data_IF_656934118699
#
_entry.id   IF_656934118699
#
_cell.length_a   1.000
_cell.length_b   1.000
_cell.length_c   1.000
_cell.angle_alpha   90.00
_cell.angle_beta   90.00
_cell.angle_gamma   90.00
#
_symmetry.space_group_name_H-M   'P 1'
#
loop_
_entity.id
_entity.type
_entity.pdbx_description
1 polymer ?
#
# COMPACT_ATOMS: atom_id res chain seq x y z
N UNK A 1 2.93 -53.94 -68.30
CA UNK A 1 4.01 -54.37 -67.21
C UNK A 1 5.16 -53.40 -66.53
N UNK A 2 5.27 -53.26 -65.50
CA UNK A 2 6.26 -52.45 -64.60
C UNK A 2 5.52 -50.79 -64.59
N UNK A 3 4.65 -51.06 -63.11
CA UNK A 3 4.77 -49.77 -62.02
C UNK A 3 6.08 -49.27 -61.59
N UNK A 4 6.63 -48.18 -61.72
CA UNK A 4 7.97 -47.41 -61.18
C UNK A 4 7.71 -46.55 -60.41
N UNK A 5 7.61 -47.17 -59.27
CA UNK A 5 7.42 -45.75 -57.83
C UNK A 5 8.17 -44.70 -57.84
N UNK A 6 8.18 -44.10 -57.98
CA UNK A 6 9.61 -42.75 -56.67
C UNK A 6 9.32 -42.88 -55.83
N UNK A 7 9.69 -43.41 -55.50
CA UNK A 7 10.42 -42.56 -53.97
C UNK A 7 11.19 -41.95 -53.80
N UNK A 8 10.54 -40.33 -53.74
CA UNK A 8 11.43 -39.35 -53.15
C UNK A 8 11.99 -39.41 -51.86
N UNK A 9 13.38 -39.73 -51.33
CA UNK A 9 13.96 -39.54 -50.02
C UNK A 9 13.61 -38.00 -49.80
N UNK A 10 12.54 -37.66 -49.00
CA UNK A 10 12.75 -36.91 -48.07
C UNK A 10 13.77 -36.52 -46.77
N UNK A 11 15.10 -36.17 -47.36
CA UNK A 11 16.44 -36.03 -45.97
C UNK A 11 16.12 -35.04 -45.53
N UNK A 12 15.53 -35.49 -43.61
CA UNK A 12 15.61 -34.87 -42.80
C UNK A 12 16.79 -34.38 -42.49
N UNK A 13 17.21 -32.84 -42.76
CA UNK A 13 18.25 -31.84 -41.65
C UNK A 13 17.52 -31.22 -40.98
N UNK A 14 17.46 -32.23 -39.80
CA UNK A 14 17.37 -31.84 -38.18
C UNK A 14 18.45 -30.98 -38.24
N UNK A 15 18.02 -28.88 -38.29
CA UNK A 15 18.24 -28.31 -38.00
C UNK A 15 18.43 -27.90 -36.18
N UNK A 16 18.99 -28.89 -35.30
CA UNK A 16 18.78 -28.40 -33.85
C UNK A 16 19.66 -26.60 -34.26
N UNK A 17 18.84 -25.86 -34.40
CA UNK A 17 19.32 -24.55 -33.65
C UNK A 17 19.27 -24.50 -32.76
N UNK A 18 20.10 -24.47 -31.94
CA UNK A 18 21.05 -24.58 -30.49
C UNK A 18 20.05 -23.72 -29.96
N UNK A 19 19.01 -23.52 -28.96
CA UNK A 19 17.99 -22.72 -28.50
C UNK A 19 19.31 -22.58 -26.97
N UNK A 20 20.35 -21.87 -27.09
CA UNK A 20 21.17 -22.02 -25.87
C UNK A 20 21.81 -20.23 -25.85
N UNK A 21 20.38 -19.21 -26.72
CA UNK A 21 20.97 -17.82 -25.60
C UNK A 21 19.57 -17.77 -24.97
N UNK A 22 18.37 -18.35 -24.73
CA UNK A 22 17.31 -18.34 -24.06
C UNK A 22 17.80 -18.51 -22.50
N UNK A 23 18.71 -18.74 -22.25
CA UNK A 23 18.62 -19.59 -20.38
C UNK A 23 19.45 -18.53 -19.94
N UNK A 24 19.93 -16.85 -20.44
CA UNK A 24 19.88 -16.17 -19.61
C UNK A 24 18.35 -15.34 -19.62
N UNK A 25 17.01 -15.85 -19.64
CA UNK A 25 15.95 -15.69 -18.93
C UNK A 25 15.56 -15.52 -17.22
N UNK A 26 15.55 -14.23 -17.11
CA UNK A 26 14.75 -14.43 -15.72
C UNK A 26 15.39 -15.04 -14.48
N UNK A 27 16.51 -15.32 -13.95
CA UNK A 27 17.10 -15.04 -12.71
C UNK A 27 16.67 -13.90 -11.77
N UNK A 28 15.98 -12.90 -12.09
CA UNK A 28 15.18 -11.83 -11.27
C UNK A 28 13.70 -12.26 -10.79
N UNK A 29 14.11 -12.96 -9.99
CA UNK A 29 12.79 -12.32 -8.64
C UNK A 29 11.86 -11.24 -8.71
N UNK A 30 10.93 -11.18 -9.88
CA UNK A 30 10.09 -10.10 -10.13
C UNK A 30 9.54 -10.28 -8.45
N UNK A 31 9.91 -9.37 -7.67
CA UNK A 31 9.58 -9.37 -5.65
C UNK A 31 8.08 -8.46 -6.60
N UNK A 32 6.60 -8.93 -6.80
CA UNK A 32 5.30 -8.67 -7.05
C UNK A 32 5.17 -7.74 -5.48
N UNK A 33 4.97 -6.46 -6.26
CA UNK A 33 4.10 -5.72 -5.33
C UNK A 33 2.90 -5.93 -4.90
N UNK A 34 2.98 -6.17 -3.30
CA UNK A 34 0.77 -6.79 -3.23
C UNK A 34 0.54 -5.17 -2.30
N UNK A 35 -0.54 -5.12 -2.75
CA UNK A 35 -1.81 -4.06 -2.22
C UNK A 35 -2.33 -4.52 -1.11
N UNK A 36 -2.35 -3.52 0.19
CA UNK A 36 -2.69 -4.37 1.36
C UNK A 36 -3.33 -2.75 1.73
N UNK A 37 -4.79 -3.25 1.97
CA UNK A 37 -6.18 -2.03 2.47
C UNK A 37 -6.18 -2.12 4.09
N UNK A 38 -6.20 -0.54 4.85
CA UNK A 38 -6.25 -0.79 5.97
C UNK A 38 -7.25 0.49 6.03
N UNK A 39 -7.50 0.61 7.11
CA UNK A 39 -8.77 1.77 7.99
C UNK A 39 -8.16 2.30 9.15
N UNK A 40 -7.97 3.84 9.02
CA UNK A 40 -8.12 4.49 10.44
C UNK A 40 -9.29 5.12 11.20
N UNK A 41 -9.86 4.67 11.87
CA UNK A 41 -10.76 5.73 12.22
C UNK A 41 -10.47 7.05 13.20
N UNK A 42 -10.98 8.06 12.90
CA UNK A 42 -10.52 9.45 13.01
C UNK A 42 -11.45 10.11 14.16
N UNK A 43 -10.97 10.10 15.31
CA UNK A 43 -12.18 10.57 15.86
C UNK A 43 -11.87 11.92 16.45
N UNK A 44 -12.50 13.04 16.28
CA UNK A 44 -12.38 14.41 17.21
C UNK A 44 -13.11 14.92 18.31
N UNK A 45 -12.50 14.80 19.61
CA UNK A 45 -12.85 14.95 20.70
C UNK A 45 -12.75 16.85 21.23
N UNK A 46 -12.87 17.38 20.47
CA UNK A 46 -12.86 19.11 20.55
C UNK A 46 -14.37 19.16 20.19
N UNK A 47 -14.78 20.50 20.74
CA UNK A 47 -16.23 20.91 20.61
C UNK A 47 -16.32 21.57 19.58
N UNK A 48 -15.02 21.85 18.53
CA UNK A 48 -15.29 22.69 16.94
C UNK A 48 -15.03 21.05 16.03
N UNK A 49 -15.72 21.64 14.70
CA UNK A 49 -15.46 20.53 13.68
C UNK A 49 -13.55 20.94 12.91
N UNK A 50 -13.10 19.30 12.70
CA UNK A 50 -11.82 19.76 12.22
C UNK A 50 -12.09 19.14 10.98
N UNK A 51 -10.90 19.68 10.47
CA UNK A 51 -10.75 19.50 8.58
C UNK A 51 -9.86 18.65 8.53
N UNK A 52 -9.36 17.38 8.19
CA UNK A 52 -8.22 16.99 7.73
C UNK A 52 -8.30 16.66 6.16
N UNK A 53 -7.03 16.88 5.39
CA UNK A 53 -7.05 16.70 4.27
C UNK A 53 -5.97 16.37 3.93
N UNK A 54 -5.31 15.30 2.94
CA UNK A 54 -4.59 14.87 2.55
C UNK A 54 -3.36 15.59 1.71
N UNK A 55 -2.28 15.70 2.38
CA UNK A 55 -1.22 16.79 1.58
C UNK A 55 -0.27 15.89 0.47
N UNK A 56 -0.10 15.06 1.01
CA UNK A 56 0.90 13.95 0.05
C UNK A 56 0.82 12.77 0.39
N UNK A 57 0.99 11.38 -0.59
CA UNK A 57 1.53 10.10 -0.16
C UNK A 57 2.94 9.91 -1.18
N UNK A 58 3.72 8.52 -0.69
CA UNK A 58 4.34 7.83 -1.12
C UNK A 58 4.22 6.39 -1.24
N UNK A 59 3.59 5.71 -2.40
CA UNK A 59 3.58 4.28 -1.92
C UNK A 59 2.37 4.06 -1.64
N UNK A 60 1.52 5.17 -1.30
CA UNK A 60 0.49 4.67 -0.29
C UNK A 60 -0.65 5.62 -0.48
N UNK A 61 -1.69 5.24 -0.37
CA UNK A 61 -3.01 6.42 -1.20
C UNK A 61 -4.35 5.75 -0.29
N UNK A 62 -5.46 6.76 -0.44
CA UNK A 62 -7.12 6.64 0.12
C UNK A 62 -7.45 5.81 -1.09
N UNK A 63 -8.18 5.01 -0.21
CA UNK A 63 -9.65 4.41 -1.29
C UNK A 63 -10.04 4.76 -2.38
N UNK A 64 -10.61 6.30 -1.55
CA UNK A 64 -11.71 7.14 -2.38
C UNK A 64 -11.46 8.59 -2.01
N UNK A 65 -11.92 9.31 -2.58
CA UNK A 65 -11.74 11.16 -2.68
C UNK A 65 -12.17 11.54 -1.39
N UNK A 66 -13.61 10.36 -0.63
CA UNK A 66 -13.69 10.83 0.89
C UNK A 66 -12.84 10.74 1.94
N UNK A 67 -12.42 9.57 2.16
CA UNK A 67 -10.77 9.60 2.45
C UNK A 67 -9.69 10.93 2.96
N UNK A 68 -9.73 11.03 1.34
CA UNK A 68 -8.68 12.40 1.86
C UNK A 68 -8.99 13.27 2.05
N UNK A 69 -9.95 13.59 2.17
CA UNK A 69 -10.61 15.16 1.99
C UNK A 69 -11.87 15.25 2.92
N UNK A 70 -11.86 15.19 4.58
CA UNK A 70 -13.45 15.65 5.18
C UNK A 70 -12.99 16.39 6.11
N UNK A 71 -14.27 16.69 6.85
CA UNK A 71 -14.45 17.67 7.84
C UNK A 71 -15.41 16.50 9.06
N UNK A 72 -14.46 16.69 10.09
CA UNK A 72 -15.06 15.34 11.35
C UNK A 72 -15.69 16.22 12.35
N UNK A 73 -17.06 16.25 12.66
CA UNK A 73 -17.66 16.82 13.57
C UNK A 73 -17.41 16.75 14.98
N UNK A 74 -17.70 17.33 15.57
CA UNK A 74 -17.25 17.67 17.37
C UNK A 74 -18.00 16.09 17.60
N UNK A 75 -17.31 15.63 18.21
CA UNK A 75 -17.62 14.39 19.53
C UNK A 75 -17.82 13.52 17.95
N UNK A 76 -17.32 13.09 17.17
CA UNK A 76 -17.60 12.00 15.78
C UNK A 76 -15.93 11.74 15.75
N UNK A 77 -16.79 10.23 15.07
CA UNK A 77 -15.37 9.72 13.80
C UNK A 77 -15.81 9.77 12.38
N UNK A 78 -14.77 9.43 11.51
CA UNK A 78 -15.05 9.50 10.32
C UNK A 78 -13.59 8.56 10.35
N UNK A 79 -13.94 7.59 8.65
CA UNK A 79 -12.91 6.57 8.31
C UNK A 79 -12.12 7.38 7.39
N UNK A 80 -10.67 7.17 7.60
CA UNK A 80 -9.53 7.27 6.37
C UNK A 80 -9.59 5.95 6.22
N UNK A 81 -9.84 5.61 4.67
CA UNK A 81 -9.75 4.13 4.19
C UNK A 81 -8.57 4.25 3.27
N UNK A 82 -7.37 3.17 3.38
CA UNK A 82 -6.09 3.70 2.70
C UNK A 82 -5.96 2.30 1.79
N UNK A 83 -4.12 1.83 1.01
CA UNK A 83 -3.95 1.32 0.72
C UNK A 83 -2.11 1.57 0.81
N UNK A 84 -1.27 0.27 0.88
CA UNK A 84 -0.04 0.50 0.89
C UNK A 84 0.69 -0.67 -0.53
N UNK A 85 1.47 -0.19 -0.91
CA UNK A 85 2.41 -1.12 -1.98
C UNK A 85 3.46 -1.69 -1.23
N UNK A 86 3.35 -3.12 -0.86
CA UNK A 86 4.22 -3.82 0.07
C UNK A 86 5.05 -5.02 -0.96
N UNK A 87 6.46 -4.97 -0.61
CA UNK A 87 7.18 -5.58 -1.31
C UNK A 87 7.90 -6.80 -0.32
N UNK A 88 7.76 -8.17 -0.14
CA UNK A 88 7.74 -8.95 0.38
C UNK A 88 9.25 -9.10 0.79
N UNK A 89 10.41 -8.63 0.48
CA UNK A 89 12.05 -8.75 0.82
C UNK A 89 11.93 -7.05 1.30
N UNK A 90 11.34 -5.99 1.04
CA UNK A 90 11.99 -4.50 1.27
C UNK A 90 11.76 -4.07 2.30
N UNK A 91 12.90 -3.17 2.98
CA UNK A 91 12.82 -2.35 3.82
C UNK A 91 12.52 -0.62 3.61
N UNK A 92 11.03 -1.08 3.17
CA UNK A 92 10.63 0.50 2.36
C UNK A 92 9.81 1.07 3.74
N UNK A 93 11.13 2.00 3.98
CA UNK A 93 10.64 2.94 5.28
C UNK A 93 9.77 3.94 5.01
N UNK A 94 9.60 4.45 3.24
CA UNK A 94 9.53 5.51 2.96
C UNK A 94 7.75 5.97 2.58
N UNK A 95 7.36 4.42 2.42
CA UNK A 95 5.62 4.39 2.74
C UNK A 95 4.80 5.08 3.47
N UNK A 96 4.27 6.34 3.10
CA UNK A 96 3.67 7.30 3.93
C UNK A 96 2.66 8.30 2.64
N UNK A 97 1.86 8.40 3.82
CA UNK A 97 1.08 9.45 3.40
C UNK A 97 0.53 10.74 4.49
N UNK A 98 0.61 12.13 4.40
CA UNK A 98 0.86 13.21 4.99
C UNK A 98 -0.80 14.17 5.09
N UNK A 99 -1.01 14.20 5.95
CA UNK A 99 -2.33 14.89 6.74
C UNK A 99 -1.96 16.52 7.17
N UNK A 100 -2.75 17.01 6.69
CA UNK A 100 -2.46 18.35 7.39
C UNK A 100 -4.36 18.84 8.25
N UNK A 101 -4.18 18.95 9.38
CA UNK A 101 -5.32 18.96 10.31
C UNK A 101 -6.04 20.82 10.53
N UNK A 102 -6.94 21.09 10.00
CA UNK A 102 -6.90 22.38 9.83
C UNK A 102 -8.23 22.64 11.19
N UNK A 103 -8.69 24.14 11.94
CA UNK A 103 -9.50 24.06 12.76
C UNK A 103 -10.44 24.91 11.33
N UNK A 104 -11.43 26.28 12.57
CA UNK A 104 -11.90 27.55 11.82
C UNK A 104 -10.75 28.69 11.86
N UNK A 105 -9.59 28.46 12.60
CA UNK A 105 -8.72 29.58 12.00
C UNK A 105 -7.82 29.59 10.76
N UNK A 106 -7.18 28.41 10.63
CA UNK A 106 -6.50 27.67 10.09
C UNK A 106 -6.09 26.26 9.87
N UNK A 107 -4.21 26.22 9.83
CA UNK A 107 -3.79 24.91 10.12
C UNK A 107 -3.47 25.00 11.61
N UNK A 108 -4.12 23.87 12.30
CA UNK A 108 -3.98 23.82 13.30
C UNK A 108 -3.05 22.61 13.59
N UNK A 109 -2.65 21.12 12.53
CA UNK A 109 -1.47 20.45 13.17
C UNK A 109 -1.33 19.28 11.62
N UNK A 110 -0.43 18.78 11.76
CA UNK A 110 -0.43 17.83 10.53
C UNK A 110 0.32 16.01 11.39
N UNK A 111 0.04 15.31 11.11
CA UNK A 111 -0.17 13.53 10.99
C UNK A 111 0.37 13.15 9.93
N UNK A 112 1.04 12.19 9.98
CA UNK A 112 1.96 11.48 9.02
C UNK A 112 1.38 9.94 9.20
N UNK A 113 0.36 8.80 8.50
CA UNK A 113 0.14 7.84 8.58
C UNK A 113 1.60 7.08 7.69
N UNK A 114 2.15 5.99 8.43
CA UNK A 114 2.99 5.38 7.61
C UNK A 114 3.17 4.33 7.76
N UNK A 115 4.10 3.08 6.93
CA UNK A 115 4.33 1.56 7.34
C UNK A 115 5.32 1.32 7.72
N UNK A 116 5.08 0.84 8.79
CA UNK A 116 6.03 0.17 9.52
C UNK A 116 6.69 -1.14 9.27
N UNK A 117 7.59 -1.56 8.52
CA UNK A 117 8.22 -2.59 8.11
C UNK A 117 8.75 -3.35 9.41
N UNK A 118 8.24 -4.31 10.11
CA UNK A 118 9.26 -5.28 11.12
C UNK A 118 9.33 -6.43 11.12
N UNK A 119 9.74 -7.11 10.63
CA UNK A 119 9.85 -8.84 10.25
C UNK A 119 8.23 -9.41 9.40
N UNK A 120 8.50 -9.38 8.22
CA UNK A 120 7.29 -9.33 7.48
C UNK A 120 5.91 -9.30 8.14
N UNK A 121 5.48 -8.17 8.86
CA UNK A 121 5.13 -7.73 9.73
C UNK A 121 4.62 -6.54 8.76
N UNK A 122 3.04 -6.00 8.45
CA UNK A 122 2.57 -5.21 7.92
C UNK A 122 1.68 -4.14 9.47
N UNK A 123 2.33 -3.17 9.76
CA UNK A 123 1.75 -2.48 10.74
C UNK A 123 1.90 -0.94 10.62
N UNK A 124 0.93 -0.07 10.27
CA UNK A 124 0.66 1.08 10.26
C UNK A 124 0.93 1.96 11.80
N UNK A 125 1.63 3.41 11.36
CA UNK A 125 1.77 4.08 12.57
C UNK A 125 1.94 5.65 12.46
N UNK A 126 1.78 6.46 13.09
CA UNK A 126 1.50 7.93 13.09
C UNK A 126 3.34 8.54 13.30
N UNK A 127 3.78 9.29 12.51
CA UNK A 127 5.26 10.11 12.59
C UNK A 127 4.86 11.42 12.05
N UNK A 128 5.61 12.19 12.50
CA UNK A 128 5.39 13.55 12.20
C UNK A 128 3.97 14.39 12.69
N UNK A 129 3.53 14.02 13.88
CA UNK A 129 2.57 14.41 14.69
C UNK A 129 2.40 15.75 15.67
N UNK A 130 0.96 16.45 14.99
CA UNK A 130 0.72 17.50 16.29
C UNK A 130 0.50 16.80 17.99
N UNK A 131 1.16 17.38 18.89
CA UNK A 131 0.39 17.08 20.06
C UNK A 131 -0.58 16.43 20.51
N UNK A 132 -1.91 17.20 19.75
CA UNK A 132 -3.16 16.64 19.95
C UNK A 132 -3.57 15.56 19.24
N UNK A 133 -2.61 14.93 18.60
CA UNK A 133 -3.11 14.12 17.47
C UNK A 133 -2.38 12.75 18.38
N UNK A 134 -3.10 11.50 18.55
CA UNK A 134 -2.69 10.12 19.35
C UNK A 134 -3.13 9.17 18.66
N UNK A 135 -2.66 8.67 18.21
CA UNK A 135 -3.01 6.99 17.80
C UNK A 135 -2.73 6.50 19.04
N UNK A 136 -4.50 5.60 19.11
CA UNK A 136 -4.99 4.11 19.44
C UNK A 136 -5.22 3.36 18.82
N UNK A 137 -4.62 1.89 19.30
CA UNK A 137 -5.38 0.61 18.64
C UNK A 137 -6.17 0.01 18.86
N UNK A 138 -7.27 -0.79 18.52
CA UNK A 138 -8.11 -1.53 19.08
C UNK A 138 -7.46 -2.30 20.15
N UNK A 139 -7.66 -2.92 21.36
CA UNK A 139 -7.46 -3.80 21.85
C UNK A 139 -7.62 -5.00 21.67
N UNK A 140 -7.14 -5.96 20.17
CA UNK A 140 -7.01 -6.83 19.92
C UNK A 140 -5.61 -7.68 20.24
N UNK A 141 -5.31 -8.60 20.86
CA UNK A 141 -4.01 -9.32 20.82
C UNK A 141 -3.90 -10.36 19.90
N UNK A 142 -2.94 -10.35 19.34
CA UNK A 142 -2.53 -11.96 18.93
C UNK A 142 -2.78 -11.79 17.54
N UNK A 143 -2.00 -11.30 16.10
CA UNK A 143 -2.09 -11.53 14.87
C UNK A 143 -1.81 -10.45 13.97
N UNK A 144 -0.20 -10.66 14.17
CA UNK A 144 0.53 -9.91 13.22
C UNK A 144 0.24 -8.85 11.99
N UNK A 145 -0.67 -8.68 11.65
CA UNK A 145 -1.60 -7.21 10.89
C UNK A 145 -2.37 -6.36 11.59
N UNK A 146 -2.05 -5.14 11.60
CA UNK A 146 -2.60 -4.03 11.87
C UNK A 146 -3.26 -3.05 10.79
N UNK A 147 -4.04 -3.91 10.59
CA UNK A 147 -4.78 -3.22 9.32
C UNK A 147 -5.98 -2.43 9.83
N UNK A 148 -6.25 -1.89 11.09
CA UNK A 148 -7.21 -0.79 12.02
C UNK A 148 -6.91 -0.60 12.41
N UNK A 149 -6.94 0.86 13.42
CA UNK A 149 -6.28 1.72 14.06
C UNK A 149 -7.58 3.05 14.47
N UNK A 150 -7.33 3.54 15.35
CA UNK A 150 -8.19 5.26 15.57
C UNK A 150 -7.36 6.34 16.00
N UNK A 151 -7.29 7.27 15.61
CA UNK A 151 -6.40 8.43 15.61
C UNK A 151 -7.26 9.31 16.30
N UNK A 152 -6.95 9.89 17.16
CA UNK A 152 -7.72 10.86 17.99
C UNK A 152 -7.47 11.95 18.35
N UNK A 153 -8.19 13.15 18.63
CA UNK A 153 -7.86 14.56 18.55
C UNK A 153 -8.44 15.00 19.91
N UNK A 154 -7.37 15.52 20.41
CA UNK A 154 -7.38 15.94 21.79
C UNK A 154 -6.79 17.30 22.49
#
# INVERSE_FOLDING_TARGET
MKSVKKNVLASSILSTVTLLGAQFAFTGQAHAWVHRDARFNVCNDFNWPLTVFKTHSYQMDVNNDHSANQTIQPHTCAAIDFWALFQDNGWDVDDAMDFQVNDGNGKAGVFTIYNSPVLDQFTFKLRNNSGFVFLSYPAVSNGFNLEQGEIRFH
#
